data_IF_610517923641
#
_entry.id   IF_610517923641
#
_cell.length_a   1.000
_cell.length_b   1.000
_cell.length_c   1.000
_cell.angle_alpha   90.00
_cell.angle_beta   90.00
_cell.angle_gamma   90.00
#
_symmetry.space_group_name_H-M   'P 1'
#
loop_
_entity.id
_entity.type
_entity.pdbx_description
1 polymer ?
#
# COMPACT_ATOMS: atom_id res chain seq x y z
N UNK A 1 -50.13 6.02 65.07
CA UNK A 1 -51.24 5.16 65.33
C UNK A 1 -52.65 5.01 64.63
N UNK A 2 -52.98 4.21 63.61
CA UNK A 2 -53.00 2.72 63.49
C UNK A 2 -52.98 2.28 62.09
N UNK A 3 -51.92 1.12 61.69
CA UNK A 3 -52.57 0.15 61.02
C UNK A 3 -53.58 -0.17 59.94
N UNK A 4 -52.68 -0.63 58.45
CA UNK A 4 -52.66 -1.99 57.73
C UNK A 4 -54.53 -1.66 56.43
N UNK A 5 -54.21 -1.83 55.54
CA UNK A 5 -54.32 -2.84 54.39
C UNK A 5 -55.64 -3.52 54.36
N UNK A 6 -56.39 -4.23 53.49
CA UNK A 6 -56.04 -5.49 52.62
C UNK A 6 -56.82 -5.10 50.87
N UNK A 7 -56.87 -6.52 50.52
CA UNK A 7 -56.76 -6.33 48.93
C UNK A 7 -57.95 -7.35 48.15
N UNK A 8 -58.10 -7.02 46.62
CA UNK A 8 -59.10 -7.60 45.76
C UNK A 8 -59.96 -7.49 44.89
N UNK A 9 -60.04 -7.83 43.36
CA UNK A 9 -59.44 -8.50 42.10
C UNK A 9 -60.35 -8.30 40.83
N UNK A 10 -59.54 -8.30 39.82
CA UNK A 10 -60.03 -8.49 38.51
C UNK A 10 -61.46 -9.42 38.31
N UNK A 11 -62.05 -9.44 37.14
CA UNK A 11 -62.09 -8.37 35.79
C UNK A 11 -63.23 -9.40 34.74
N UNK A 12 -63.69 -9.13 33.19
CA UNK A 12 -63.17 -8.55 32.50
C UNK A 12 -64.65 -8.12 31.65
N UNK A 13 -64.41 -8.07 30.07
CA UNK A 13 -65.58 -7.99 28.79
C UNK A 13 -66.54 -6.75 28.83
N UNK A 14 -67.40 -6.83 27.40
CA UNK A 14 -66.60 -6.44 26.09
C UNK A 14 -67.85 -6.36 25.24
N UNK A 15 -67.41 -5.63 23.84
CA UNK A 15 -67.76 -5.57 22.58
C UNK A 15 -68.80 -4.64 21.85
N UNK A 16 -68.06 -3.43 21.21
CA UNK A 16 -68.92 -3.44 20.14
C UNK A 16 -69.52 -2.28 19.62
N UNK A 17 -69.04 -1.39 18.78
CA UNK A 17 -69.75 -0.71 17.27
C UNK A 17 -70.98 -0.12 16.95
N UNK A 18 -70.84 1.21 16.16
CA UNK A 18 -71.39 1.44 15.37
C UNK A 18 -71.04 2.64 14.61
N UNK A 19 -69.98 3.12 13.81
CA UNK A 19 -69.67 3.64 12.58
C UNK A 19 -70.70 3.71 11.48
N UNK A 20 -70.98 5.01 10.93
CA UNK A 20 -71.67 5.01 9.59
C UNK A 20 -70.79 6.17 8.82
N UNK A 21 -70.41 5.94 7.43
CA UNK A 21 -69.77 6.65 6.66
C UNK A 21 -70.58 7.66 5.89
N UNK A 22 -69.87 8.86 5.59
CA UNK A 22 -70.05 9.14 3.99
C UNK A 22 -68.57 9.94 3.98
N UNK A 23 -68.06 10.16 2.43
CA UNK A 23 -66.82 10.07 2.15
C UNK A 23 -66.85 11.81 1.88
N UNK A 24 -65.76 12.63 2.56
CA UNK A 24 -64.79 13.74 1.59
C UNK A 24 -63.51 12.84 1.40
N UNK A 25 -63.12 13.19 0.05
CA UNK A 25 -61.71 12.69 -0.65
C UNK A 25 -60.67 13.28 0.34
N UNK A 26 -59.86 11.94 0.42
CA UNK A 26 -58.30 12.37 1.28
C UNK A 26 -57.37 13.00 0.39
N UNK A 27 -56.83 14.30 1.47
CA UNK A 27 -55.49 14.50 0.84
C UNK A 27 -54.66 14.33 2.14
N UNK A 28 -54.27 13.55 2.59
CA UNK A 28 -53.44 13.61 3.70
C UNK A 28 -51.98 13.26 2.99
N UNK A 29 -51.44 14.96 3.65
CA UNK A 29 -50.45 15.37 3.59
C UNK A 29 -48.85 14.40 4.56
N UNK A 30 -48.85 13.75 4.02
CA UNK A 30 -47.60 12.57 4.49
C UNK A 30 -46.75 13.63 4.57
N UNK A 31 -46.20 14.13 5.41
CA UNK A 31 -44.67 14.78 5.92
C UNK A 31 -43.36 13.28 5.56
N UNK A 32 -42.99 13.12 4.10
CA UNK A 32 -41.70 12.37 4.22
C UNK A 32 -40.65 12.88 4.87
N UNK A 33 -40.53 13.10 6.30
CA UNK A 33 -39.07 13.13 6.94
C UNK A 33 -38.31 12.52 6.34
N UNK A 34 -37.65 11.85 5.06
CA UNK A 34 -35.96 11.79 4.81
C UNK A 34 -34.92 11.92 5.94
N UNK A 35 -34.79 11.16 6.52
CA UNK A 35 -33.49 11.34 7.03
C UNK A 35 -32.33 11.94 6.37
N UNK A 36 -31.90 13.05 6.25
CA UNK A 36 -31.01 13.67 5.61
C UNK A 36 -29.71 12.83 6.55
N UNK A 37 -28.70 12.29 5.21
CA UNK A 37 -27.70 11.94 5.65
C UNK A 37 -26.81 12.75 6.79
N UNK A 38 -25.80 12.37 7.71
CA UNK A 38 -25.43 12.90 8.63
C UNK A 38 -24.17 13.70 7.83
N UNK A 39 -24.74 14.85 7.93
CA UNK A 39 -23.88 16.28 7.30
C UNK A 39 -23.08 16.23 8.38
N UNK A 40 -21.92 15.09 8.77
CA UNK A 40 -20.56 15.44 9.20
C UNK A 40 -19.73 17.04 8.89
N UNK A 41 -20.18 17.91 9.86
CA UNK A 41 -19.69 18.89 8.97
C UNK A 41 -17.72 18.59 9.37
N UNK A 42 -16.91 18.90 8.24
CA UNK A 42 -15.45 18.62 7.78
C UNK A 42 -15.22 20.03 8.77
N UNK A 43 -14.97 19.36 10.74
CA UNK A 43 -13.79 20.46 11.69
C UNK A 43 -13.03 20.80 10.79
N UNK A 44 -12.63 21.90 11.48
CA UNK A 44 -11.27 22.81 11.11
C UNK A 44 -9.63 22.02 11.38
N UNK A 45 -8.99 21.81 10.70
CA UNK A 45 -7.68 21.38 10.58
C UNK A 45 -7.14 22.04 12.45
N UNK A 46 -7.64 20.32 13.01
CA UNK A 46 -6.43 20.59 14.63
C UNK A 46 -4.89 20.13 14.56
N UNK A 47 -4.51 20.75 15.45
CA UNK A 47 -2.83 19.88 15.34
C UNK A 47 -2.82 19.01 16.03
N UNK A 48 -2.79 17.74 15.78
CA UNK A 48 -2.49 16.79 16.63
C UNK A 48 -1.39 16.30 17.33
N UNK A 49 -0.39 16.62 17.07
CA UNK A 49 1.02 16.68 17.57
C UNK A 49 1.71 17.58 16.99
N UNK A 50 2.52 18.85 17.96
CA UNK A 50 3.97 19.31 17.53
C UNK A 50 5.19 18.47 17.63
N UNK A 51 5.60 17.97 16.58
CA UNK A 51 6.58 17.09 17.01
C UNK A 51 8.28 17.32 16.53
N UNK A 52 8.92 18.71 16.30
CA UNK A 52 9.82 19.19 16.30
C UNK A 52 9.18 20.67 17.18
N UNK A 53 9.43 21.11 18.36
CA UNK A 53 9.02 22.17 18.42
C UNK A 53 10.08 23.52 18.61
N UNK A 54 9.48 24.39 17.41
CA UNK A 54 9.91 25.27 17.18
C UNK A 54 10.08 26.27 16.27
N UNK A 55 11.25 26.28 15.26
CA UNK A 55 11.17 26.81 13.74
C UNK A 55 11.70 25.95 12.95
N UNK A 56 11.62 24.49 13.03
CA UNK A 56 12.02 23.58 12.33
C UNK A 56 10.84 22.95 11.84
N UNK A 57 10.49 22.20 10.60
CA UNK A 57 9.19 21.28 10.46
C UNK A 57 9.61 20.04 10.58
N UNK A 58 8.42 19.21 11.72
CA UNK A 58 8.33 17.76 11.81
C UNK A 58 8.42 17.11 9.90
N UNK A 59 7.80 17.69 8.96
CA UNK A 59 7.59 16.85 7.64
C UNK A 59 6.78 15.52 7.79
N UNK A 60 5.93 15.12 8.18
CA UNK A 60 5.80 13.73 8.30
C UNK A 60 4.95 13.25 6.72
N UNK A 61 5.66 12.12 6.40
CA UNK A 61 5.38 11.18 5.35
C UNK A 61 5.33 10.03 5.06
N UNK A 62 5.17 9.27 4.00
CA UNK A 62 4.71 8.18 3.91
C UNK A 62 4.38 7.41 5.04
N UNK A 63 2.70 7.93 5.31
CA UNK A 63 1.79 7.02 5.91
C UNK A 63 1.20 5.79 5.51
N UNK A 64 0.90 4.83 6.68
CA UNK A 64 1.07 3.50 6.53
C UNK A 64 -0.41 2.90 7.44
N UNK A 65 -1.09 2.32 7.40
CA UNK A 65 -1.76 1.78 8.46
C UNK A 65 -1.74 0.34 9.04
N UNK A 66 -1.10 0.06 10.14
CA UNK A 66 -0.75 -0.89 10.88
C UNK A 66 -1.09 -1.36 12.31
N UNK A 67 -1.55 -2.53 12.88
CA UNK A 67 -2.04 -2.87 13.81
C UNK A 67 -2.83 -1.79 14.69
N UNK A 68 -3.81 -1.20 14.00
CA UNK A 68 -4.82 -0.33 14.64
C UNK A 68 -4.47 1.41 14.77
N UNK A 69 -3.01 1.52 14.12
CA UNK A 69 -2.43 2.68 14.55
C UNK A 69 -1.90 3.22 13.02
N UNK A 70 -1.99 4.55 12.73
CA UNK A 70 -0.62 5.21 11.69
C UNK A 70 0.69 5.37 11.44
N UNK A 71 1.42 4.90 10.87
CA UNK A 71 2.71 4.64 10.78
C UNK A 71 3.24 5.90 9.69
N UNK A 72 4.43 6.91 10.27
CA UNK A 72 5.11 7.09 9.50
C UNK A 72 6.42 7.82 9.64
N UNK A 73 6.81 8.71 8.52
CA UNK A 73 8.58 9.00 8.51
C UNK A 73 8.33 10.73 9.27
N UNK A 74 8.91 10.69 9.92
CA UNK A 74 9.01 12.06 10.30
C UNK A 74 10.23 12.57 11.00
N UNK A 75 10.48 14.25 10.60
CA UNK A 75 11.85 14.92 11.89
C UNK A 75 11.11 15.14 12.92
N UNK A 76 11.92 14.80 14.36
CA UNK A 76 11.02 15.29 15.35
C UNK A 76 12.13 15.04 16.47
N UNK A 77 11.45 14.71 18.34
CA UNK A 77 12.33 14.79 19.05
C UNK A 77 11.74 13.45 19.93
N UNK A 78 12.30 12.93 20.90
CA UNK A 78 12.66 12.08 21.66
C UNK A 78 11.71 12.37 22.89
N UNK A 79 11.27 11.63 23.72
CA UNK A 79 10.74 11.67 25.39
C UNK A 79 11.14 12.56 26.17
N UNK A 80 12.65 13.33 26.06
CA UNK A 80 13.31 14.29 26.88
C UNK A 80 13.70 15.47 25.81
N UNK A 81 13.16 15.74 24.62
CA UNK A 81 13.16 16.66 23.68
C UNK A 81 14.72 16.81 23.03
N UNK A 82 15.49 15.75 23.09
CA UNK A 82 16.43 15.25 22.26
C UNK A 82 15.84 15.30 20.38
N UNK A 83 16.74 15.85 19.77
CA UNK A 83 16.87 15.97 18.16
C UNK A 83 16.98 14.62 17.67
N UNK A 84 16.39 13.44 16.98
CA UNK A 84 16.48 12.10 16.70
C UNK A 84 16.42 11.87 14.97
N UNK A 85 16.35 13.32 14.30
CA UNK A 85 16.26 13.55 13.37
C UNK A 85 15.28 12.89 11.87
N UNK A 86 14.90 12.09 11.08
CA UNK A 86 13.93 11.66 10.46
C UNK A 86 13.75 10.14 10.47
N UNK A 87 12.72 9.66 12.00
CA UNK A 87 12.56 8.28 12.29
C UNK A 87 11.37 8.08 12.08
N UNK A 88 10.92 6.86 12.90
CA UNK A 88 9.52 6.28 12.84
C UNK A 88 8.87 6.51 14.35
N UNK A 89 7.97 7.48 13.54
CA UNK A 89 6.86 7.88 14.49
C UNK A 89 5.00 7.28 14.16
N UNK A 90 4.60 7.27 15.11
CA UNK A 90 3.39 6.55 15.08
C UNK A 90 2.41 7.34 16.13
N UNK A 91 1.29 7.13 15.22
CA UNK A 91 -0.26 8.17 15.72
C UNK A 91 -1.05 7.23 16.21
N UNK A 92 -1.11 6.94 17.47
CA UNK A 92 -2.11 5.97 17.92
C UNK A 92 -4.12 5.96 18.49
N UNK A 93 -4.47 5.44 18.23
CA UNK A 93 -5.98 5.13 18.56
C UNK A 93 -6.58 6.14 19.66
N UNK A 94 -5.67 6.68 20.02
CA UNK A 94 -6.52 8.01 21.09
C UNK A 94 -5.92 9.30 20.89
N UNK A 95 -5.04 9.55 19.47
CA UNK A 95 -4.87 10.93 19.07
C UNK A 95 -2.96 11.16 19.78
N UNK A 96 -2.47 10.28 20.37
CA UNK A 96 -1.31 10.15 20.43
C UNK A 96 0.11 9.96 19.57
N UNK A 97 0.41 10.89 19.27
CA UNK A 97 2.17 10.92 18.69
C UNK A 97 3.28 10.35 19.45
N UNK A 98 3.87 9.51 19.13
CA UNK A 98 4.88 9.06 19.72
C UNK A 98 5.86 8.25 18.69
N UNK A 99 7.44 8.53 19.57
CA UNK A 99 8.84 7.99 18.29
C UNK A 99 8.42 6.42 18.92
N UNK A 100 8.51 5.59 17.48
CA UNK A 100 8.83 4.12 17.64
C UNK A 100 10.10 3.32 18.01
N UNK A 101 11.16 3.73 17.47
CA UNK A 101 12.40 3.62 17.50
C UNK A 101 13.05 5.00 16.87
N UNK A 102 14.31 4.98 17.88
CA UNK A 102 15.23 5.41 17.50
C UNK A 102 16.40 4.85 16.34
N UNK A 103 16.07 4.48 15.21
CA UNK A 103 17.14 3.90 14.60
C UNK A 103 18.37 3.58 14.45
N UNK A 104 18.59 5.31 14.23
CA UNK A 104 20.13 6.18 14.02
C UNK A 104 19.99 7.25 14.95
N UNK A 105 20.71 7.00 16.20
CA UNK A 105 21.03 8.02 16.99
C UNK A 105 21.16 9.78 16.52
N UNK A 106 20.54 10.60 16.67
CA UNK A 106 20.83 12.00 16.91
C UNK A 106 20.18 12.55 15.53
N UNK A 107 20.42 13.57 15.62
CA UNK A 107 20.16 14.99 14.33
C UNK A 107 20.19 14.29 12.58
N UNK A 108 20.65 13.11 12.22
CA UNK A 108 20.96 11.93 11.10
C UNK A 108 19.83 11.66 11.25
N UNK A 109 19.07 10.73 11.79
CA UNK A 109 17.66 9.69 11.42
C UNK A 109 17.88 8.77 10.51
N UNK A 110 16.76 7.98 10.98
CA UNK A 110 17.10 6.51 9.75
C UNK A 110 16.12 6.45 8.01
N UNK A 111 15.73 7.92 8.18
CA UNK A 111 15.00 8.50 6.81
C UNK A 111 14.07 6.40 6.58
N UNK A 112 13.68 6.59 7.00
CA UNK A 112 12.44 4.99 7.16
C UNK A 112 11.74 5.50 6.30
N UNK A 113 11.05 4.18 5.52
CA UNK A 113 10.15 4.74 4.38
C UNK A 113 9.75 3.06 4.06
N UNK A 114 9.17 3.02 3.13
CA UNK A 114 8.37 2.31 1.43
C UNK A 114 7.20 1.15 2.72
N UNK A 115 6.75 2.06 3.71
CA UNK A 115 6.04 1.06 5.12
C UNK A 115 5.20 0.30 4.64
N UNK A 116 5.53 -1.37 4.69
CA UNK A 116 4.45 -2.07 4.15
C UNK A 116 3.95 -3.42 4.79
N UNK A 117 2.77 -3.65 5.40
CA UNK A 117 2.38 -4.79 6.62
C UNK A 117 2.04 -5.93 5.80
N UNK A 118 2.97 -6.76 6.42
CA UNK A 118 3.14 -8.11 5.82
C UNK A 118 3.17 -8.94 6.81
N UNK A 119 2.37 -10.07 6.98
CA UNK A 119 2.08 -11.31 7.74
C UNK A 119 2.17 -10.80 9.52
N UNK A 120 1.19 -9.55 10.19
CA UNK A 120 1.36 -9.27 11.27
C UNK A 120 2.56 -8.45 11.92
N UNK A 121 3.56 -7.67 10.90
CA UNK A 121 4.55 -7.07 11.37
C UNK A 121 4.83 -5.79 9.75
N UNK A 122 5.46 -4.62 10.25
CA UNK A 122 4.81 -3.87 9.67
C UNK A 122 7.01 -3.41 8.77
N UNK A 123 7.15 -4.15 7.37
CA UNK A 123 9.03 -3.74 7.03
C UNK A 123 8.33 -2.40 6.19
N UNK A 124 9.94 -1.81 6.04
CA UNK A 124 10.14 -0.92 5.94
C UNK A 124 12.13 -0.81 5.38
N UNK A 125 12.00 0.29 4.56
CA UNK A 125 13.79 0.38 4.18
C UNK A 125 13.84 1.37 5.46
N UNK A 126 15.01 1.73 6.23
CA UNK A 126 15.57 2.28 7.24
C UNK A 126 17.28 2.23 7.25
N UNK A 127 18.17 3.29 7.50
CA UNK A 127 19.43 3.49 7.56
C UNK A 127 20.01 3.73 9.32
N UNK A 128 20.60 2.14 9.20
CA UNK A 128 20.97 2.05 10.72
C UNK A 128 22.67 1.86 10.60
N UNK A 129 23.32 1.36 11.33
CA UNK A 129 25.00 1.52 11.59
C UNK A 129 25.53 0.70 10.01
N UNK A 130 24.71 -0.10 8.73
CA UNK A 130 25.27 -0.95 8.31
C UNK A 130 24.62 -0.65 6.97
N UNK A 131 24.22 0.49 7.08
CA UNK A 131 23.66 1.37 5.87
C UNK A 131 21.91 1.59 5.41
N UNK A 132 21.44 1.66 4.71
CA UNK A 132 20.16 1.47 4.10
C UNK A 132 19.63 -0.42 3.93
N UNK A 133 19.32 -0.60 4.96
CA UNK A 133 18.80 -2.20 5.12
C UNK A 133 17.28 -2.08 5.12
N UNK A 134 16.50 -3.54 5.34
CA UNK A 134 15.68 -3.92 5.05
C UNK A 134 15.44 -3.67 6.92
N UNK A 135 14.09 -3.19 7.07
CA UNK A 135 13.89 -3.73 9.09
C UNK A 135 12.66 -4.16 8.91
N UNK A 136 12.15 -3.86 10.18
CA UNK A 136 10.60 -4.70 10.80
C UNK A 136 10.59 -4.49 12.12
N UNK A 137 9.10 -3.74 12.17
CA UNK A 137 8.44 -4.04 13.45
C UNK A 137 7.72 -4.64 13.35
N UNK A 138 7.73 -5.56 14.96
CA UNK A 138 7.27 -7.18 15.13
C UNK A 138 5.55 -6.25 15.71
N UNK A 139 4.88 -7.26 16.12
CA UNK A 139 3.13 -7.31 16.66
C UNK A 139 3.46 -6.92 18.19
N UNK A 140 5.19 -7.00 18.59
CA UNK A 140 4.82 -6.13 20.23
C UNK A 140 5.56 -5.11 20.36
N UNK A 141 6.01 -4.56 19.14
CA UNK A 141 6.70 -3.06 19.45
C UNK A 141 7.84 -3.00 19.14
N UNK A 142 9.00 -4.11 18.78
CA UNK A 142 10.32 -4.53 18.43
C UNK A 142 10.34 -3.97 17.15
N UNK A 143 11.53 -3.43 16.93
CA UNK A 143 11.98 -3.06 15.59
C UNK A 143 13.85 -3.73 15.63
N UNK A 144 13.72 -4.32 14.41
CA UNK A 144 14.65 -5.41 14.22
C UNK A 144 15.05 -5.12 12.84
N UNK A 145 16.67 -5.14 12.27
CA UNK A 145 16.69 -5.72 11.29
C UNK A 145 16.86 -6.81 10.71
N UNK A 146 15.94 -6.99 9.29
CA UNK A 146 16.15 -8.65 8.99
C UNK A 146 16.97 -8.89 8.34
N UNK A 147 17.96 -8.56 7.58
CA UNK A 147 19.15 -8.68 7.19
C UNK A 147 20.29 -7.49 6.76
N UNK A 148 21.45 -7.69 7.09
CA UNK A 148 22.23 -7.22 6.10
C UNK A 148 22.15 -8.17 4.88
N UNK A 149 21.81 -7.31 3.93
CA UNK A 149 21.99 -7.94 2.51
C UNK A 149 22.78 -7.45 1.48
N UNK A 150 23.81 -6.36 1.53
CA UNK A 150 24.80 -5.73 1.45
C UNK A 150 26.38 -5.46 2.04
N UNK A 151 26.48 -6.73 2.84
CA UNK A 151 28.02 -7.12 3.76
C UNK A 151 28.82 -6.15 4.72
N UNK A 152 28.59 -5.30 5.33
CA UNK A 152 29.37 -4.08 5.94
C UNK A 152 28.40 -2.74 5.82
N UNK A 153 28.92 -1.89 5.85
CA UNK A 153 28.46 -0.43 5.68
C UNK A 153 27.93 -0.38 3.99
N UNK A 154 27.90 -0.97 3.42
CA UNK A 154 27.37 -0.55 1.92
C UNK A 154 25.80 -0.70 1.93
N UNK A 155 25.11 0.24 1.35
CA UNK A 155 23.18 -0.30 1.72
C UNK A 155 22.81 -0.76 0.79
N UNK A 156 21.94 -1.85 0.63
CA UNK A 156 21.25 -2.48 -0.25
C UNK A 156 20.21 -1.95 -0.81
N UNK A 157 19.74 -0.53 0.12
CA UNK A 157 18.49 0.31 -0.45
C UNK A 157 17.45 -0.21 -0.87
N UNK A 158 16.59 -1.38 -0.03
CA UNK A 158 15.24 -2.24 -0.52
C UNK A 158 14.56 -1.49 -1.00
N UNK A 159 13.43 -1.59 -1.90
CA UNK A 159 12.30 -0.72 -2.09
C UNK A 159 11.49 -1.68 -3.00
N UNK A 160 10.18 -1.29 -2.79
CA UNK A 160 9.09 -1.58 -3.98
C UNK A 160 8.41 -3.02 -3.27
N UNK A 161 8.40 -3.02 -1.85
CA UNK A 161 8.13 -4.08 -0.85
C UNK A 161 6.65 -4.68 -1.62
N UNK A 162 6.51 -5.60 -2.09
CA UNK A 162 5.09 -6.60 -2.90
C UNK A 162 4.93 -7.78 -2.06
N UNK A 163 3.36 -7.76 -1.50
CA UNK A 163 3.11 -9.25 -1.10
C UNK A 163 2.99 -10.20 -2.50
N UNK A 164 3.59 -10.95 -2.62
CA UNK A 164 2.60 -12.39 -3.79
C UNK A 164 3.35 -13.52 -3.15
N UNK A 165 2.00 -14.51 -3.36
CA UNK A 165 2.05 -15.75 -2.97
C UNK A 165 2.52 -16.16 -1.46
N UNK A 166 2.33 -15.01 -0.70
CA UNK A 166 2.44 -15.13 0.81
C UNK A 166 4.02 -14.94 1.24
N UNK A 167 5.03 -14.48 0.51
CA UNK A 167 6.23 -13.78 0.96
C UNK A 167 6.21 -12.17 0.41
N UNK A 168 6.85 -11.54 1.02
CA UNK A 168 6.81 -10.10 0.84
C UNK A 168 8.41 -10.06 -0.29
N UNK A 169 8.24 -9.95 -1.30
CA UNK A 169 9.28 -9.49 -2.84
C UNK A 169 9.43 -8.04 -2.90
N UNK A 170 10.71 -8.00 -3.04
CA UNK A 170 11.60 -6.26 -3.28
C UNK A 170 12.60 -6.68 -3.91
N UNK A 171 12.78 -5.30 -4.81
CA UNK A 171 14.68 -5.25 -4.98
C UNK A 171 15.44 -4.33 -4.53
N UNK A 172 16.88 -5.27 -3.99
CA UNK A 172 17.67 -4.60 -3.12
C UNK A 172 18.95 -4.85 -3.77
N UNK A 173 20.44 -4.50 -3.50
CA UNK A 173 21.20 -4.49 -3.56
C UNK A 173 21.66 -5.53 -2.77
N UNK A 174 22.82 -6.13 -3.53
CA UNK A 174 23.80 -7.37 -2.66
C UNK A 174 24.86 -7.71 -3.47
N UNK A 175 25.46 -8.76 -3.30
CA UNK A 175 26.36 -9.13 -3.70
C UNK A 175 26.47 -9.11 -5.30
N UNK A 176 25.37 -9.51 -5.80
CA UNK A 176 25.11 -9.61 -7.41
C UNK A 176 24.86 -8.70 -8.24
N UNK A 177 24.89 -7.29 -7.25
CA UNK A 177 23.88 -6.11 -7.61
C UNK A 177 22.33 -6.04 -7.37
N UNK A 178 21.83 -4.96 -7.90
CA UNK A 178 20.70 -5.18 -7.74
C UNK A 178 19.24 -5.86 -8.27
N UNK A 179 18.95 -6.62 -7.45
CA UNK A 179 18.45 -8.06 -7.64
C UNK A 179 16.95 -8.04 -6.88
N UNK A 180 15.92 -9.32 -7.76
CA UNK A 180 14.87 -9.40 -6.93
C UNK A 180 14.86 -10.01 -5.39
N UNK A 181 14.60 -9.86 -4.41
CA UNK A 181 14.87 -10.82 -3.36
C UNK A 181 12.90 -10.63 -2.80
N UNK A 182 13.42 -12.06 -1.39
CA UNK A 182 11.87 -12.10 -0.70
C UNK A 182 12.09 -12.66 0.95
N UNK A 183 11.24 -12.09 1.66
CA UNK A 183 11.09 -12.49 2.99
C UNK A 183 10.56 -14.28 2.68
N UNK A 184 10.92 -14.85 3.68
CA UNK A 184 10.72 -16.47 4.06
C UNK A 184 9.60 -16.20 5.37
N UNK A 185 9.40 -17.53 5.74
CA UNK A 185 8.22 -17.68 6.93
C UNK A 185 8.66 -17.55 7.79
N UNK A 186 10.37 -18.04 7.97
CA UNK A 186 11.28 -17.50 9.52
C UNK A 186 11.80 -16.00 9.34
N UNK A 187 11.35 -15.02 8.69
CA UNK A 187 11.75 -13.57 8.42
C UNK A 187 13.04 -13.60 7.99
N UNK A 188 13.69 -14.81 6.89
CA UNK A 188 15.14 -15.00 6.88
C UNK A 188 15.11 -14.26 5.28
N UNK A 189 15.55 -13.47 4.38
CA UNK A 189 16.06 -12.50 3.32
C UNK A 189 16.63 -13.84 2.15
N UNK A 190 16.08 -13.84 1.39
CA UNK A 190 16.45 -14.99 0.23
C UNK A 190 16.43 -14.22 -1.22
N UNK A 191 17.43 -14.54 -2.40
CA UNK A 191 17.74 -14.02 -3.29
C UNK A 191 16.52 -15.00 -4.18
N UNK A 192 15.78 -14.23 -5.15
CA UNK A 192 14.56 -15.15 -5.88
C UNK A 192 14.98 -15.41 -7.12
N UNK A 193 16.00 -14.49 -7.95
CA UNK A 193 16.06 -15.11 -9.00
C UNK A 193 17.40 -13.85 -9.15
N UNK A 194 18.73 -14.23 -9.79
CA UNK A 194 19.76 -13.90 -10.34
C UNK A 194 19.01 -13.22 -12.04
N UNK A 195 19.16 -12.15 -12.33
CA UNK A 195 18.28 -12.72 -13.87
C UNK A 195 19.32 -11.64 -14.63
N UNK A 196 19.89 -10.98 -14.22
CA UNK A 196 21.48 -10.96 -15.26
C UNK A 196 22.41 -11.27 -14.80
N UNK A 197 22.80 -12.42 -14.43
CA UNK A 197 24.23 -13.41 -14.16
C UNK A 197 25.28 -12.82 -13.99
N UNK A 198 24.94 -12.27 -12.15
CA UNK A 198 27.02 -11.70 -11.98
C UNK A 198 26.91 -10.85 -10.67
N UNK A 199 27.49 -9.85 -11.27
CA UNK A 199 27.77 -8.82 -10.46
C UNK A 199 26.96 -7.39 -10.80
N UNK A 200 25.91 -7.55 -11.70
CA UNK A 200 25.26 -6.72 -12.69
C UNK A 200 23.60 -6.84 -12.22
N UNK A 201 23.40 -5.65 -11.84
CA UNK A 201 22.16 -4.97 -11.49
C UNK A 201 21.29 -5.35 -12.80
N UNK A 202 20.15 -5.87 -12.36
CA UNK A 202 18.87 -6.06 -13.33
C UNK A 202 18.09 -4.93 -12.87
N UNK A 203 18.19 -4.13 -11.74
CA UNK A 203 17.24 -3.25 -11.64
C UNK A 203 15.62 -3.22 -11.18
N UNK A 204 15.41 -4.51 -11.03
CA UNK A 204 13.60 -4.33 -10.78
C UNK A 204 13.04 -3.57 -10.03
N UNK A 205 12.07 -2.58 -10.66
CA UNK A 205 10.82 -1.97 -10.10
C UNK A 205 9.77 -2.45 -10.48
N UNK A 206 8.41 -1.59 -10.41
CA UNK A 206 7.21 -1.43 -10.90
C UNK A 206 6.15 -2.87 -10.59
N UNK A 207 6.78 -3.63 -9.49
CA UNK A 207 6.00 -4.67 -8.81
C UNK A 207 4.50 -4.85 -8.70
N UNK A 208 3.70 -5.52 -9.47
CA UNK A 208 2.10 -5.48 -9.76
C UNK A 208 1.73 -6.80 -9.46
N UNK A 209 1.01 -7.77 -8.82
CA UNK A 209 0.39 -8.88 -8.82
C UNK A 209 -0.77 -8.59 -10.14
N UNK A 210 -0.90 -9.29 -10.59
CA UNK A 210 -2.01 -9.51 -11.78
C UNK A 210 -1.68 -11.06 -12.46
N UNK A 211 -3.20 -11.44 -12.64
CA UNK A 211 -3.47 -12.85 -13.14
C UNK A 211 -2.64 -14.22 -12.40
N UNK A 212 -2.30 -14.05 -10.90
CA UNK A 212 -1.36 -15.14 -10.16
C UNK A 212 0.14 -14.90 -10.95
N UNK A 213 0.74 -13.68 -11.29
CA UNK A 213 2.00 -13.58 -11.34
C UNK A 213 2.54 -11.99 -10.73
N UNK A 214 3.55 -12.03 -10.83
CA UNK A 214 3.39 -10.86 -10.07
C UNK A 214 4.90 -10.52 -11.23
N UNK A 215 4.16 -9.08 -11.74
CA UNK A 215 5.04 -8.77 -13.18
C UNK A 215 5.41 -7.06 -12.98
N UNK A 216 6.64 -6.97 -12.99
CA UNK A 216 7.99 -6.35 -12.76
C UNK A 216 8.81 -5.64 -14.36
N UNK A 217 9.16 -4.42 -14.21
CA UNK A 217 10.49 -4.49 -15.11
C UNK A 217 11.64 -4.38 -14.79
N UNK A 218 12.46 -5.34 -15.28
CA UNK A 218 13.91 -5.71 -15.26
C UNK A 218 14.92 -5.69 -16.40
N UNK A 219 15.99 -5.22 -15.83
CA UNK A 219 16.73 -5.33 -16.99
C UNK A 219 17.67 -6.76 -16.95
N UNK A 220 17.42 -7.38 -18.57
CA UNK A 220 18.51 -8.78 -18.75
C UNK A 220 19.51 -8.30 -19.20
N UNK A 221 19.64 -8.87 -20.47
CA UNK A 221 20.86 -9.60 -21.66
C UNK A 221 20.10 -8.38 -22.44
N UNK A 222 19.40 -7.96 -23.10
CA UNK A 222 18.75 -7.64 -24.39
C UNK A 222 18.34 -6.27 -23.96
N UNK A 223 17.95 -5.64 -22.61
CA UNK A 223 17.64 -4.78 -22.49
C UNK A 223 17.05 -4.79 -20.98
N UNK A 224 16.07 -3.44 -20.53
CA UNK A 224 15.09 -3.44 -19.70
C UNK A 224 13.48 -3.70 -20.57
N UNK A 225 13.10 -4.49 -20.31
CA UNK A 225 11.81 -5.74 -20.57
C UNK A 225 10.88 -6.10 -19.43
N UNK A 226 9.46 -6.17 -19.83
CA UNK A 226 8.41 -6.66 -18.99
C UNK A 226 8.83 -8.04 -18.26
N UNK A 227 9.37 -8.60 -17.28
CA UNK A 227 9.24 -9.82 -16.36
C UNK A 227 7.90 -10.46 -15.61
N UNK A 228 7.78 -11.70 -15.34
CA UNK A 228 7.32 -12.13 -14.59
C UNK A 228 7.42 -13.07 -13.49
N UNK A 229 7.29 -13.20 -12.22
CA UNK A 229 7.45 -14.15 -11.08
C UNK A 229 6.07 -15.19 -11.12
N UNK A 230 6.33 -16.12 -11.56
CA UNK A 230 5.22 -17.02 -11.37
C UNK A 230 5.37 -17.95 -9.52
N UNK A 231 4.15 -18.13 -8.99
CA UNK A 231 3.81 -18.95 -7.74
C UNK A 231 5.25 -20.19 -7.41
N UNK A 232 5.56 -20.58 -8.31
CA UNK A 232 6.60 -21.57 -8.40
C UNK A 232 8.12 -21.30 -8.28
N UNK A 233 7.97 -19.97 -8.14
CA UNK A 233 9.62 -19.32 -7.71
C UNK A 233 10.31 -18.77 -8.97
N UNK A 234 9.76 -19.08 -10.28
CA UNK A 234 9.96 -19.08 -11.12
C UNK A 234 10.22 -17.78 -12.10
N UNK A 235 10.91 -16.46 -12.42
CA UNK A 235 10.80 -15.50 -13.10
C UNK A 235 11.22 -15.91 -14.33
N UNK A 236 10.40 -15.54 -15.55
CA UNK A 236 10.84 -15.34 -16.68
C UNK A 236 10.77 -14.11 -17.46
N UNK A 237 11.24 -13.94 -18.35
CA UNK A 237 10.39 -12.34 -19.72
C UNK A 237 9.48 -12.72 -20.30
N UNK A 238 8.65 -11.77 -20.08
CA UNK A 238 6.83 -11.61 -20.76
C UNK A 238 7.12 -11.90 -22.07
N UNK A 239 7.81 -11.10 -22.98
CA UNK A 239 8.62 -11.17 -24.40
C UNK A 239 9.49 -10.03 -24.06
N UNK A 240 10.26 -10.12 -24.89
CA UNK A 240 10.71 -8.94 -25.88
C UNK A 240 10.01 -7.77 -26.78
N UNK A 241 9.95 -6.54 -26.40
CA UNK A 241 9.15 -5.70 -26.94
C UNK A 241 9.89 -4.74 -27.62
N UNK A 242 11.16 -4.57 -27.05
CA UNK A 242 12.12 -3.85 -28.23
C UNK A 242 12.94 -4.84 -28.54
N UNK A 243 12.66 -5.94 -29.66
CA UNK A 243 13.97 -7.02 -29.90
C UNK A 243 15.38 -6.17 -30.40
N UNK A 244 16.47 -7.28 -29.88
CA UNK A 244 17.44 -7.07 -30.05
C UNK A 244 18.55 -6.40 -28.59
N UNK A 245 19.01 -5.67 -28.78
CA UNK A 245 19.84 -5.11 -27.36
C UNK A 245 19.11 -3.55 -27.59
N UNK A 246 17.63 -3.49 -27.41
CA UNK A 246 16.40 -2.67 -26.68
C UNK A 246 16.37 -2.26 -25.71
N UNK A 247 15.74 -1.36 -24.86
CA UNK A 247 14.93 -1.37 -24.01
C UNK A 247 13.64 -0.86 -24.08
N UNK A 248 12.35 -1.54 -24.39
CA UNK A 248 11.20 -1.20 -23.91
C UNK A 248 11.21 -0.42 -23.02
N UNK A 249 11.75 -0.57 -21.75
CA UNK A 249 11.65 -0.20 -19.95
C UNK A 249 9.55 0.66 -19.91
N UNK A 250 9.52 -0.76 -19.47
CA UNK A 250 8.16 -0.85 -18.90
C UNK A 250 8.23 -0.01 -17.74
N UNK A 251 6.85 0.85 -17.63
CA UNK A 251 6.80 1.97 -16.52
C UNK A 251 4.94 2.04 -16.53
N UNK A 252 4.72 2.19 -15.01
CA UNK A 252 3.35 2.85 -14.82
C UNK A 252 2.28 1.43 -15.15
N UNK A 253 2.83 0.29 -14.46
CA UNK A 253 2.36 -1.14 -14.17
C UNK A 253 0.88 -0.68 -13.78
N UNK A 254 -0.23 -1.10 -13.92
CA UNK A 254 -1.48 -0.85 -13.21
C UNK A 254 -2.40 -1.62 -13.40
N UNK A 255 -3.15 -2.12 -12.55
CA UNK A 255 -4.33 -3.34 -12.96
C UNK A 255 -5.46 -2.46 -13.36
N UNK A 256 -6.14 -2.56 -14.03
CA UNK A 256 -7.38 -1.81 -14.32
C UNK A 256 -8.43 -2.63 -15.08
N UNK A 257 -9.69 -2.73 -14.93
CA UNK A 257 -10.62 -3.45 -15.48
C UNK A 257 -10.52 -4.80 -15.92
N UNK A 258 -10.33 -5.54 -14.76
CA UNK A 258 -9.40 -6.93 -15.05
C UNK A 258 -8.09 -7.45 -15.80
N UNK A 259 -7.72 -6.16 -16.17
CA UNK A 259 -6.40 -6.13 -16.93
C UNK A 259 -5.37 -5.49 -16.34
N UNK A 260 -3.53 -6.05 -16.70
CA UNK A 260 -2.75 -5.41 -16.48
C UNK A 260 -2.64 -4.54 -17.70
N UNK A 261 -2.22 -3.14 -17.67
CA UNK A 261 -1.97 -2.06 -18.48
C UNK A 261 -0.11 -1.46 -17.85
N UNK A 262 0.11 -1.18 -18.88
CA UNK A 262 1.76 -0.46 -18.94
C UNK A 262 1.90 0.90 -19.91
N UNK A 263 2.90 1.42 -19.53
CA UNK A 263 3.55 2.12 -20.98
C UNK A 263 4.88 1.80 -21.04
N UNK A 264 5.07 1.64 -22.42
CA UNK A 264 6.29 0.90 -22.95
C UNK A 264 6.90 1.80 -24.47
N UNK A 265 8.32 1.70 -24.28
CA UNK A 265 8.95 1.98 -25.72
C UNK A 265 8.38 0.87 -27.04
N UNK A 266 7.84 1.45 -28.09
CA UNK A 266 7.72 0.40 -28.92
C UNK A 266 8.76 0.05 -29.89
N UNK A 267 9.11 -0.93 -30.35
CA UNK A 267 10.35 -1.30 -31.58
C UNK A 267 10.29 0.21 -32.66
N UNK A 268 9.11 0.75 -32.85
CA UNK A 268 9.24 1.58 -34.19
C UNK A 268 9.40 2.85 -33.50
N UNK A 269 9.65 3.32 -32.32
CA UNK A 269 10.26 4.15 -31.30
C UNK A 269 8.78 4.57 -30.80
N UNK A 270 8.93 5.88 -29.60
CA UNK A 270 7.51 6.27 -29.33
C UNK A 270 6.97 5.35 -27.57
N UNK A 271 6.70 6.06 -26.99
CA UNK A 271 6.16 5.23 -26.04
C UNK A 271 4.19 4.75 -26.29
N UNK A 272 4.15 3.95 -25.88
CA UNK A 272 2.89 3.28 -26.53
C UNK A 272 2.16 2.58 -24.82
N UNK A 273 1.00 2.45 -25.21
CA UNK A 273 0.14 1.66 -23.75
C UNK A 273 -0.16 0.41 -24.61
N UNK A 274 0.64 -0.88 -23.11
CA UNK A 274 0.48 -2.37 -23.81
C UNK A 274 -0.90 -2.63 -22.44
N UNK A 275 -1.30 -3.71 -23.22
CA UNK A 275 -2.02 -4.28 -21.76
C UNK A 275 -1.77 -6.19 -22.48
N UNK A 276 -1.86 -6.64 -20.95
CA UNK A 276 -1.91 -8.06 -20.51
C UNK A 276 -3.48 -8.52 -20.33
N UNK A 277 -3.55 -9.89 -21.26
CA UNK A 277 -4.65 -10.38 -20.26
C UNK A 277 -4.45 -11.69 -20.04
N UNK A 278 -5.59 -12.22 -19.29
CA UNK A 278 -5.48 -12.81 -18.18
C UNK A 278 -4.15 -14.14 -18.40
N UNK A 279 -3.75 -14.79 -19.58
CA UNK A 279 -3.19 -15.96 -19.92
C UNK A 279 -1.52 -15.00 -19.34
N UNK A 280 -1.67 -14.35 -19.22
CA UNK A 280 -0.40 -13.21 -19.71
C UNK A 280 0.78 -12.92 -20.87
N UNK A 281 -0.26 -13.55 -21.58
CA UNK A 281 -0.14 -12.42 -22.92
C UNK A 281 -0.42 -11.05 -23.43
N UNK A 282 1.00 -10.42 -23.42
CA UNK A 282 0.79 -9.02 -23.50
C UNK A 282 0.92 -8.67 -25.15
N UNK A 283 0.41 -7.28 -25.65
CA UNK A 283 0.63 -7.12 -26.51
C UNK A 283 -0.06 -4.84 -26.83
N UNK A 284 0.77 -4.32 -27.88
CA UNK A 284 0.04 -2.95 -27.77
C UNK A 284 -1.67 -2.79 -27.37
N UNK A 285 -2.39 -2.26 -26.24
CA UNK A 285 -3.76 -1.85 -26.28
C UNK A 285 -4.41 -2.28 -27.78
N UNK A 286 -4.10 -1.88 -28.76
CA UNK A 286 -5.05 -1.58 -30.20
C UNK A 286 -5.18 -2.83 -30.39
N UNK A 287 -4.12 -4.18 -30.33
CA UNK A 287 -4.18 -5.19 -30.76
C UNK A 287 -4.99 -6.02 -30.04
N UNK A 288 -5.94 -5.89 -29.20
CA UNK A 288 -7.04 -6.19 -28.48
C UNK A 288 -8.51 -5.77 -28.88
N UNK A 289 -8.52 -5.46 -29.69
CA UNK A 289 -10.06 -5.07 -30.73
C UNK A 289 -10.94 -3.95 -29.61
N UNK A 290 -10.34 -3.51 -28.71
CA UNK A 290 -11.39 -2.14 -28.15
C UNK A 290 -11.22 -0.94 -28.78
N UNK A 291 -10.20 -0.56 -29.86
CA UNK A 291 -9.58 0.39 -30.74
C UNK A 291 -8.89 1.30 -29.64
N UNK A 292 -8.13 1.23 -28.80
CA UNK A 292 -7.71 2.16 -28.09
C UNK A 292 -6.32 2.49 -28.22
N UNK A 293 -5.83 3.51 -28.92
CA UNK A 293 -4.11 3.41 -28.99
C UNK A 293 -3.84 4.73 -28.24
N UNK A 294 -3.36 4.81 -27.75
CA UNK A 294 -2.81 6.02 -26.47
C UNK A 294 -1.12 5.49 -27.02
N UNK A 295 -0.45 6.61 -27.32
CA UNK A 295 0.67 7.08 -27.76
C UNK A 295 1.51 8.32 -26.83
N UNK A 296 2.32 8.24 -26.32
CA UNK A 296 3.07 8.81 -24.85
C UNK A 296 1.93 8.64 -23.86
N UNK A 297 1.42 8.08 -23.46
CA UNK A 297 0.73 7.57 -22.10
C UNK A 297 1.86 8.01 -20.71
N UNK A 298 1.38 8.65 -19.80
CA UNK A 298 2.18 8.96 -18.92
C UNK A 298 1.01 9.57 -17.63
N UNK A 299 1.31 9.08 -16.61
CA UNK A 299 0.51 9.47 -15.69
C UNK A 299 -0.62 8.15 -15.20
N UNK A 300 -1.06 6.82 -16.11
CA UNK A 300 -1.62 6.10 -16.06
C UNK A 300 -2.01 5.98 -14.73
N UNK A 301 -3.32 6.00 -14.89
CA UNK A 301 -4.36 5.74 -13.20
C UNK A 301 -5.85 5.19 -13.59
N UNK A 302 -6.21 4.52 -12.01
CA UNK A 302 -7.40 4.24 -12.12
C UNK A 302 -8.64 5.02 -11.66
N UNK A 303 -9.88 5.04 -12.63
CA UNK A 303 -10.74 5.77 -12.10
C UNK A 303 -12.53 5.42 -12.72
N UNK A 304 -12.75 4.93 -11.57
CA UNK A 304 -14.48 4.43 -11.59
C UNK A 304 -14.21 2.93 -12.30
N UNK A 305 -13.50 2.57 -12.29
CA UNK A 305 -13.62 0.90 -12.90
C UNK A 305 -12.19 1.23 -14.42
N UNK A 306 -12.10 2.65 -14.64
CA UNK A 306 -11.41 3.27 -16.50
C UNK A 306 -10.26 3.76 -15.65
N UNK A 307 -9.54 3.76 -17.35
CA UNK A 307 -8.38 3.63 -17.73
C UNK A 307 -8.00 5.29 -18.10
#
# INVERSE_FOLDING_TARGET
MSRSAWWKRLTPAHFALRNRCRWAKNHEIRLHVTRLEERRVLDAAVLVADLNPGAADGSPSQFTQYNGSLYFSAAGQDSGGADVGRELFRLDSNGHVSLVADIRPGSAGSDPGEFTAYRGSLYFAATGPDGRELYRLDAGGHVSQVADIAAGHASSNPAGFTEFDGKLHFAATGSRGRELYKVDDANRVHLVSDIRYGPWSSDPREFTEYAGKLYFAATGWEGRELFALNRGGQVHQVGDIFPWWGSSNPEELIVCNGSLYFAATSFFGGRTLYRCDSSGHCAPSSAFGDGVRIANPEGLTEYDGNL
#
